data_IF_497485356166
#
_entry.id   IF_497485356166
#
_cell.length_a   1.000
_cell.length_b   1.000
_cell.length_c   1.000
_cell.angle_alpha   90.00
_cell.angle_beta   90.00
_cell.angle_gamma   90.00
#
_symmetry.space_group_name_H-M   'P 1'
#
loop_
_entity.id
_entity.type
_entity.pdbx_description
1 polymer ?
#
# COMPACT_ATOMS: atom_id res chain seq x y z
N UNK A 1 15.59 -3.96 7.59
CA UNK A 1 14.21 -4.57 6.73
C UNK A 1 13.78 -4.95 8.27
N UNK A 2 12.63 -5.15 8.51
CA UNK A 2 11.83 -5.47 10.11
C UNK A 2 12.25 -7.14 9.93
N UNK A 3 12.86 -7.68 10.88
CA UNK A 3 12.96 -8.86 11.43
C UNK A 3 12.14 -9.50 12.15
N UNK A 4 10.88 -9.23 12.39
CA UNK A 4 9.26 -9.44 12.87
C UNK A 4 8.43 -9.04 12.12
N UNK A 5 7.53 -10.19 11.87
CA UNK A 5 6.22 -10.33 11.15
C UNK A 5 4.82 -9.15 12.19
N UNK A 6 5.75 -8.74 13.52
CA UNK A 6 5.02 -7.53 14.05
C UNK A 6 5.80 -6.45 14.06
N UNK A 7 6.64 -6.09 13.33
CA UNK A 7 7.61 -4.72 13.17
C UNK A 7 6.80 -3.47 13.42
N UNK A 8 5.95 -3.83 12.65
CA UNK A 8 5.13 -2.69 12.20
C UNK A 8 3.74 -2.33 13.52
N UNK A 9 3.26 -3.27 14.33
CA UNK A 9 2.83 -3.18 15.92
C UNK A 9 3.49 -2.63 16.89
N UNK A 10 4.77 -2.40 16.38
CA UNK A 10 5.02 -1.20 17.65
C UNK A 10 4.92 0.51 16.99
N UNK A 11 4.20 1.21 17.25
CA UNK A 11 4.15 2.43 17.17
C UNK A 11 5.24 3.38 16.31
N UNK A 12 6.98 2.45 17.45
CA UNK A 12 8.20 3.85 16.54
C UNK A 12 8.32 3.18 15.51
N UNK A 13 7.95 2.07 14.58
CA UNK A 13 7.78 1.67 13.59
C UNK A 13 7.15 1.57 12.46
N UNK A 14 5.63 1.90 12.70
CA UNK A 14 4.54 2.38 11.94
C UNK A 14 5.18 3.74 11.30
N UNK A 15 5.89 3.77 10.14
CA UNK A 15 5.79 5.21 9.81
C UNK A 15 4.62 6.37 9.51
N UNK A 16 3.26 5.83 9.71
CA UNK A 16 2.48 6.88 9.51
C UNK A 16 1.94 7.04 10.95
N UNK A 17 2.63 6.27 11.95
CA UNK A 17 2.37 6.44 13.75
C UNK A 17 3.19 8.27 13.94
N UNK A 18 4.59 7.53 12.77
CA UNK A 18 5.42 8.37 13.47
C UNK A 18 5.44 9.99 12.76
N UNK A 19 4.68 9.95 11.86
CA UNK A 19 4.76 11.14 11.07
C UNK A 19 3.24 11.71 11.34
N UNK A 20 2.18 11.07 11.58
CA UNK A 20 0.79 11.98 11.54
C UNK A 20 0.95 11.43 13.74
N UNK A 21 1.48 10.41 14.18
CA UNK A 21 0.86 10.56 15.40
C UNK A 21 -0.14 9.68 15.72
N UNK A 22 -0.49 10.02 17.03
CA UNK A 22 -1.87 8.78 18.03
C UNK A 22 -3.53 8.73 16.65
N UNK A 23 -3.61 7.67 16.85
CA UNK A 23 -5.00 7.67 15.64
C UNK A 23 -4.91 7.65 14.72
N UNK A 24 -3.44 7.60 13.70
CA UNK A 24 -3.45 7.34 12.31
C UNK A 24 -2.51 6.15 12.26
N UNK A 25 -2.61 5.51 11.45
CA UNK A 25 -1.58 4.25 11.01
C UNK A 25 -1.86 3.70 9.43
N UNK A 26 -0.83 2.58 9.46
CA UNK A 26 -0.80 1.94 7.88
C UNK A 26 -2.27 1.14 8.54
N UNK A 27 -2.93 0.83 7.24
CA UNK A 27 -3.57 -0.14 7.46
C UNK A 27 -3.61 -1.76 7.52
N UNK A 28 -4.04 -2.44 7.53
CA UNK A 28 -3.85 -4.03 7.85
C UNK A 28 -4.16 -3.94 6.46
N UNK A 29 -3.64 -5.64 6.30
CA UNK A 29 -4.07 -6.22 4.90
C UNK A 29 -5.43 -6.45 4.60
N UNK A 30 -6.22 -7.49 5.62
CA UNK A 30 -7.63 -7.28 6.17
C UNK A 30 -8.32 -5.89 5.58
N UNK A 31 -7.71 -5.39 5.92
CA UNK A 31 -8.66 -3.19 5.30
C UNK A 31 -8.56 -3.26 3.93
N UNK A 32 -7.54 -3.84 3.44
CA UNK A 32 -7.18 -3.08 2.17
C UNK A 32 -8.19 -4.18 1.25
N UNK A 33 -7.87 -5.22 1.91
CA UNK A 33 -8.88 -6.81 1.54
C UNK A 33 -10.67 -6.49 1.10
N UNK A 34 -11.16 -5.52 2.03
CA UNK A 34 -12.69 -4.80 2.06
C UNK A 34 -12.74 -4.02 0.67
N UNK A 35 -11.45 -3.36 0.68
CA UNK A 35 -11.78 -2.29 -0.65
C UNK A 35 -11.52 -3.48 -1.68
N UNK A 36 -11.21 -4.17 -1.89
CA UNK A 36 -11.58 -5.18 -2.97
C UNK A 36 -12.35 -5.80 -3.06
N UNK A 37 -13.14 -6.50 -2.02
CA UNK A 37 -14.10 -7.24 -1.86
C UNK A 37 -15.85 -6.48 -1.95
N UNK A 38 -15.56 -5.02 -1.28
CA UNK A 38 -17.03 -4.31 -0.89
C UNK A 38 -17.42 -3.46 -1.90
N UNK A 39 -16.03 -2.85 -2.31
CA UNK A 39 -16.37 -1.46 -2.96
C UNK A 39 -16.17 -1.64 -4.77
N UNK A 40 -16.52 -0.54 -5.32
CA UNK A 40 -16.93 -0.04 -6.00
C UNK A 40 -15.19 0.40 -7.13
N UNK A 41 -14.54 -0.21 -7.98
CA UNK A 41 -13.29 0.43 -8.49
C UNK A 41 -13.35 1.14 -10.01
N UNK A 42 -13.02 2.43 -9.59
CA UNK A 42 -13.22 3.00 -11.12
C UNK A 42 -11.82 3.70 -11.77
N UNK A 43 -11.53 3.16 -12.77
CA UNK A 43 -10.70 4.24 -13.09
C UNK A 43 -10.58 5.40 -13.90
N UNK A 44 -9.74 6.71 -12.97
CA UNK A 44 -10.24 7.52 -13.50
C UNK A 44 -8.60 8.45 -13.55
N UNK A 45 -9.16 9.76 -14.21
CA UNK A 45 -7.63 10.65 -14.13
C UNK A 45 -7.92 11.97 -13.40
N UNK A 46 -7.05 12.44 -12.20
CA UNK A 46 -7.39 13.16 -11.17
C UNK A 46 -6.30 14.23 -11.27
N UNK A 47 -6.06 15.57 -11.88
CA UNK A 47 -5.27 16.51 -11.58
C UNK A 47 -4.03 16.33 -12.82
N UNK A 48 -4.31 15.38 -13.76
CA UNK A 48 -2.87 14.59 -14.18
C UNK A 48 -2.63 13.36 -14.28
N UNK A 49 -3.33 13.06 -12.70
CA UNK A 49 -2.56 11.74 -12.14
C UNK A 49 -3.64 10.27 -12.38
N UNK A 50 -3.44 8.95 -13.13
CA UNK A 50 -4.20 8.38 -13.48
C UNK A 50 -4.30 7.18 -11.64
N UNK A 51 -5.28 6.97 -11.53
CA UNK A 51 -5.61 5.75 -10.56
C UNK A 51 -7.35 5.23 -10.56
N UNK A 52 -7.50 4.73 -9.33
CA UNK A 52 -8.32 4.42 -9.11
C UNK A 52 -9.38 4.87 -7.52
N UNK A 53 -10.83 5.19 -8.59
CA UNK A 53 -11.76 5.83 -7.47
C UNK A 53 -12.12 4.53 -7.20
N UNK A 54 -12.44 4.59 -5.82
CA UNK A 54 -13.14 3.31 -4.56
C UNK A 54 -14.03 4.02 -3.85
N UNK A 55 -14.85 3.23 -4.34
CA UNK A 55 -16.69 4.42 -3.98
C UNK A 55 -16.92 2.81 -2.86
N UNK A 56 -17.37 3.14 -1.88
CA UNK A 56 -18.03 2.30 -0.77
C UNK A 56 -19.39 1.93 -1.01
N UNK A 57 -19.57 0.98 0.25
CA UNK A 57 -21.43 0.83 0.17
C UNK A 57 -22.10 2.23 0.42
N UNK A 58 -21.57 2.82 1.38
CA UNK A 58 -22.39 4.30 1.59
C UNK A 58 -22.07 5.41 0.65
N UNK A 59 -21.50 4.72 -0.70
CA UNK A 59 -22.08 6.31 -1.84
C UNK A 59 -20.39 7.05 -1.61
N UNK A 60 -19.35 7.09 -0.26
CA UNK A 60 -18.27 7.61 -0.04
C UNK A 60 -17.30 7.10 -0.78
N UNK A 61 -16.49 7.92 -1.76
CA UNK A 61 -14.75 7.11 -2.06
C UNK A 61 -13.92 8.17 -1.39
N UNK A 62 -12.63 7.06 -1.93
CA UNK A 62 -11.33 7.77 -1.70
C UNK A 62 -10.65 7.65 -3.00
N UNK A 63 -9.66 8.61 -3.65
CA UNK A 63 -9.04 8.43 -4.89
C UNK A 63 -7.58 7.76 -4.10
N UNK A 64 -6.91 6.58 -4.88
CA UNK A 64 -5.79 6.17 -4.66
C UNK A 64 -4.74 5.94 -6.42
N UNK A 65 -3.85 6.86 -6.53
CA UNK A 65 -3.02 7.56 -7.21
C UNK A 65 -2.78 6.09 -7.74
N UNK A 66 -2.35 5.59 -9.02
CA UNK A 66 -1.52 4.87 -9.35
C UNK A 66 0.07 5.43 -9.41
N UNK A 67 0.73 5.48 -8.84
CA UNK A 67 2.18 6.09 -8.28
C UNK A 67 3.35 5.16 -8.62
N UNK A 68 3.08 3.98 -9.04
CA UNK A 68 4.10 3.06 -9.43
C UNK A 68 4.62 2.63 -8.24
N UNK A 69 5.98 2.35 -7.92
CA UNK A 69 7.14 1.82 -6.82
C UNK A 69 8.29 2.52 -7.51
N UNK A 70 9.13 3.22 -6.38
CA UNK A 70 10.56 3.19 -7.08
C UNK A 70 11.28 1.89 -6.80
N UNK A 71 11.96 1.44 -7.19
CA UNK A 71 12.80 0.43 -7.50
C UNK A 71 14.28 0.61 -7.35
N UNK A 72 14.57 0.59 -5.97
CA UNK A 72 16.49 0.94 -6.25
C UNK A 72 17.17 -0.67 -6.22
N UNK A 73 16.71 -1.09 -6.74
CA UNK A 73 17.63 -2.43 -6.64
C UNK A 73 18.71 -2.57 -7.72
N UNK A 74 20.05 -3.55 -6.90
CA UNK A 74 21.19 -3.98 -7.53
C UNK A 74 21.92 -2.72 -7.45
N UNK A 75 21.73 -1.59 -6.95
CA UNK A 75 22.17 -0.67 -6.56
C UNK A 75 22.73 0.52 -8.02
N UNK A 76 21.81 0.11 -9.07
CA UNK A 76 21.46 1.06 -10.03
C UNK A 76 21.30 2.77 -10.30
N UNK A 77 20.92 2.77 -8.92
CA UNK A 77 20.36 4.47 -9.04
C UNK A 77 18.70 3.85 -9.00
N UNK A 78 17.97 4.50 -7.99
CA UNK A 78 16.51 4.53 -7.83
C UNK A 78 16.10 4.78 -9.43
N UNK A 79 14.67 4.52 -10.00
CA UNK A 79 13.66 4.87 -11.18
C UNK A 79 12.66 4.45 -10.50
N UNK A 80 11.71 5.23 -10.88
CA UNK A 80 10.26 5.02 -10.73
C UNK A 80 9.78 4.33 -11.70
N UNK A 81 9.06 3.01 -11.86
CA UNK A 81 8.11 1.86 -12.66
C UNK A 81 6.86 2.59 -12.35
N UNK A 82 5.99 2.24 -13.55
CA UNK A 82 4.69 1.87 -14.15
C UNK A 82 4.10 2.93 -13.55
N UNK A 83 4.33 4.11 -13.14
CA UNK A 83 3.76 5.34 -13.18
C UNK A 83 2.12 5.81 -14.30
N UNK A 84 1.18 6.03 -13.04
CA UNK A 84 0.21 6.26 -14.14
C UNK A 84 -0.58 5.18 -14.78
N UNK A 85 0.13 3.61 -14.57
CA UNK A 85 -0.13 2.10 -14.65
C UNK A 85 -0.58 1.29 -13.29
N UNK A 86 -0.08 1.59 -12.45
CA UNK A 86 0.09 0.59 -11.35
C UNK A 86 -0.04 1.23 -10.06
N UNK A 87 -0.90 0.79 -8.68
CA UNK A 87 -0.46 1.44 -7.28
C UNK A 87 -0.02 0.26 -6.93
N UNK A 88 1.19 0.48 -5.66
CA UNK A 88 1.20 -0.12 -5.20
C UNK A 88 1.07 0.67 -3.35
N UNK A 89 0.68 -0.07 -2.91
CA UNK A 89 0.34 0.65 -1.31
C UNK A 89 0.88 -0.51 -0.07
N UNK A 90 1.68 0.13 0.86
CA UNK A 90 2.29 -1.07 2.25
C UNK A 90 0.84 -0.89 2.89
N UNK A 91 0.91 -2.05 3.31
CA UNK A 91 0.33 -2.44 4.84
C UNK A 91 1.20 -2.28 5.88
N UNK A 92 0.45 -2.45 6.84
CA UNK A 92 0.73 -3.67 8.37
C UNK A 92 1.51 -4.91 8.63
N UNK A 93 0.64 -5.21 7.87
CA UNK A 93 0.18 -6.77 7.94
C UNK A 93 1.93 -7.56 7.17
N UNK A 94 2.04 -8.71 7.66
CA UNK A 94 3.32 -9.05 7.41
C UNK A 94 3.45 -10.67 7.99
N UNK A 95 4.22 -11.16 6.76
CA UNK A 95 4.39 -12.43 7.67
C UNK A 95 5.99 -13.42 6.97
N UNK A 96 5.56 -14.43 8.28
CA UNK A 96 6.95 -15.01 7.67
C UNK A 96 7.20 -16.36 7.09
N UNK A 97 8.24 -16.04 6.18
CA UNK A 97 8.23 -17.18 4.72
C UNK A 97 9.72 -17.42 4.32
N UNK A 98 10.11 -19.14 4.86
CA UNK A 98 11.10 -19.52 4.62
C UNK A 98 12.44 -18.33 5.07
N UNK A 99 12.21 -17.57 6.29
CA UNK A 99 13.00 -17.54 7.24
C UNK A 99 13.48 -15.98 6.93
N UNK A 100 12.41 -15.53 6.06
CA UNK A 100 12.80 -13.90 5.76
C UNK A 100 11.39 -13.58 5.84
N UNK A 101 10.72 -12.42 5.88
CA UNK A 101 9.81 -11.38 6.93
C UNK A 101 8.87 -11.40 5.38
N UNK A 102 8.30 -11.64 5.05
CA UNK A 102 7.47 -10.72 3.77
C UNK A 102 6.48 -9.56 4.15
N UNK A 103 6.14 -8.86 3.67
CA UNK A 103 4.88 -7.77 3.62
C UNK A 103 3.62 -7.55 2.78
N UNK A 104 2.51 -7.67 3.42
CA UNK A 104 1.78 -8.04 2.66
C UNK A 104 1.21 -6.33 1.65
N UNK A 105 0.81 -6.08 0.37
CA UNK A 105 0.82 -4.99 0.01
C UNK A 105 -0.23 -5.29 -1.37
N UNK A 106 -1.19 -3.73 -1.20
CA UNK A 106 -2.08 -3.86 -2.16
C UNK A 106 -1.16 -3.31 -3.36
N UNK A 107 -1.83 -4.35 -4.38
CA UNK A 107 -1.28 -3.76 -5.71
C UNK A 107 -2.72 -3.72 -6.85
N UNK A 108 -3.08 -2.36 -7.41
CA UNK A 108 -3.74 -2.50 -8.48
C UNK A 108 -3.19 -1.90 -9.87
N UNK A 109 -3.72 -1.68 -11.03
CA UNK A 109 -4.14 -1.29 -12.21
C UNK A 109 -5.22 -1.38 -12.54
N UNK A 110 -5.31 -0.55 -13.93
CA UNK A 110 -7.02 -0.52 -14.57
C UNK A 110 -8.01 -1.40 -14.28
N UNK A 111 -7.13 -2.90 -14.63
CA UNK A 111 -7.88 -3.98 -14.85
C UNK A 111 -8.15 -5.09 -13.63
N UNK A 112 -6.63 -5.23 -12.69
CA UNK A 112 -6.81 -5.59 -11.72
C UNK A 112 -6.24 -5.19 -10.60
N UNK A 113 -6.54 -6.53 -9.63
CA UNK A 113 -6.23 -5.87 -8.40
C UNK A 113 -5.90 -6.65 -7.18
N UNK A 114 -5.11 -6.91 -6.56
CA UNK A 114 -5.17 -7.74 -5.09
C UNK A 114 -3.98 -7.54 -4.34
N UNK A 115 -3.93 -8.61 -3.72
CA UNK A 115 -3.14 -8.35 -2.29
C UNK A 115 -2.11 -9.71 -2.28
N UNK A 116 -0.58 -8.68 -2.74
CA UNK A 116 0.15 -9.66 -2.80
C UNK A 116 1.38 -9.68 -1.81
N UNK A 117 2.50 -10.90 -1.58
CA UNK A 117 3.22 -10.57 -0.52
C UNK A 117 4.61 -10.86 -1.16
N UNK A 118 5.67 -9.60 -0.54
CA UNK A 118 6.97 -9.37 -1.23
C UNK A 118 8.10 -9.49 -0.16
N UNK A 119 8.59 -9.82 -0.19
CA UNK A 119 10.43 -9.86 0.63
C UNK A 119 11.41 -8.92 0.12
N UNK A 120 11.18 -7.93 -1.26
CA UNK A 120 12.38 -6.88 -1.43
C UNK A 120 11.62 -6.03 -0.31
N UNK A 121 13.24 -5.55 0.02
CA UNK A 121 12.51 -3.92 1.01
C UNK A 121 13.89 -2.69 0.05
N UNK A 122 13.95 -3.39 -1.20
CA UNK A 122 14.69 -2.07 -1.96
C UNK A 122 13.45 -1.42 -2.91
N UNK A 123 12.32 -1.58 -2.79
CA UNK A 123 10.88 -1.00 -3.42
C UNK A 123 10.62 0.09 -2.25
N UNK A 124 10.06 1.56 -2.97
CA UNK A 124 9.60 2.30 -2.48
C UNK A 124 8.03 2.39 -2.68
N UNK A 125 7.01 2.53 -1.73
CA UNK A 125 5.79 2.30 -2.00
C UNK A 125 4.91 3.41 -1.63
N UNK A 126 3.57 3.95 -2.43
CA UNK A 126 3.15 4.47 -1.78
C UNK A 126 2.26 4.13 -0.32
N UNK A 127 1.76 4.91 0.73
CA UNK A 127 0.73 5.01 1.97
C UNK A 127 -0.07 5.51 2.09
N UNK A 128 -0.99 4.53 1.89
CA UNK A 128 -3.21 5.34 2.49
C UNK A 128 -3.01 4.88 4.26
N UNK A 129 -3.05 6.24 4.86
CA UNK A 129 -2.86 6.56 5.93
C UNK A 129 -4.52 5.90 6.50
N UNK A 130 -4.51 5.17 7.85
CA UNK A 130 -6.03 5.09 8.33
C UNK A 130 -5.91 5.68 9.69
N UNK A 131 -7.46 6.22 9.51
CA UNK A 131 -7.20 6.20 11.03
C UNK A 131 -8.37 5.79 12.22
N UNK A 132 -7.98 5.56 13.17
CA UNK A 132 -9.03 4.59 14.22
C UNK A 132 -9.74 6.03 15.06
N UNK A 133 -11.07 5.13 14.58
CA UNK A 133 -12.15 6.06 15.48
C UNK A 133 -12.48 5.71 16.87
#
# INVERSE_FOLDING_TARGET
>A
FPESPEYFNDPNHDPVVKYLGNGWRLPFESEMSELIEKCKWTWIMKNGIEGAKVTGPNGNSIFLPASGVYDDYAGWGGKWRDKNKTGFYLTKSMVLRNDSVGHYRLMFSEKNRGIYVGCENSFFMAVRPVKDY
#
